data_IF_582750768139
#
_entry.id   IF_582750768139
#
_cell.length_a   1.000
_cell.length_b   1.000
_cell.length_c   1.000
_cell.angle_alpha   90.00
_cell.angle_beta   90.00
_cell.angle_gamma   90.00
#
_symmetry.space_group_name_H-M   'P 1'
#
loop_
_entity.id
_entity.type
_entity.pdbx_description
1 polymer ?
#
# COMPACT_ATOMS: atom_id res chain seq x y z
N UNK A 1 23.27 -28.69 -15.89
CA UNK A 1 22.20 -29.38 -16.00
C UNK A 1 21.44 -29.42 -17.77
N UNK A 2 20.96 -30.77 -17.93
CA UNK A 2 21.10 -31.43 -19.03
C UNK A 2 19.23 -30.86 -19.45
N UNK A 3 19.32 -30.24 -20.96
CA UNK A 3 18.35 -29.55 -21.40
C UNK A 3 17.51 -30.78 -21.73
N UNK A 4 17.90 -31.84 -22.02
CA UNK A 4 17.18 -32.84 -22.39
C UNK A 4 16.07 -33.54 -21.27
N UNK A 5 16.87 -32.98 -19.59
CA UNK A 5 15.82 -33.57 -18.23
C UNK A 5 14.59 -32.23 -18.30
N UNK A 6 14.86 -31.09 -18.82
CA UNK A 6 13.55 -30.15 -18.72
C UNK A 6 12.50 -30.30 -20.04
N UNK A 7 12.61 -31.21 -20.97
CA UNK A 7 12.03 -31.96 -21.82
C UNK A 7 10.95 -32.87 -21.67
N UNK A 8 11.27 -33.58 -20.80
CA UNK A 8 11.07 -34.76 -20.35
C UNK A 8 10.10 -34.31 -19.14
N UNK A 9 10.61 -33.81 -18.07
CA UNK A 9 9.37 -32.55 -16.90
C UNK A 9 8.20 -32.19 -17.62
N UNK A 10 8.78 -31.12 -19.36
CA UNK A 10 7.82 -30.59 -19.71
C UNK A 10 6.21 -31.53 -20.32
N UNK A 11 6.92 -32.88 -21.21
CA UNK A 11 5.71 -33.43 -21.60
C UNK A 11 4.98 -34.68 -20.39
N UNK A 12 5.65 -34.75 -19.37
CA UNK A 12 4.78 -35.66 -18.51
C UNK A 12 3.46 -34.25 -17.63
N UNK A 13 4.36 -33.59 -17.45
CA UNK A 13 3.77 -32.35 -17.03
C UNK A 13 2.17 -31.68 -17.67
N UNK A 14 2.59 -31.82 -19.09
CA UNK A 14 1.44 -31.27 -19.96
C UNK A 14 0.27 -32.17 -19.66
N UNK A 15 0.69 -33.67 -19.65
CA UNK A 15 0.36 -35.04 -20.20
C UNK A 15 -1.13 -34.80 -18.74
N UNK A 16 -0.30 -34.27 -17.24
CA UNK A 16 -0.98 -34.89 -16.11
C UNK A 16 -1.78 -33.27 -16.26
N UNK A 17 -1.03 -32.30 -16.87
CA UNK A 17 -2.14 -31.11 -16.69
C UNK A 17 -3.32 -31.07 -17.58
N UNK A 18 -3.29 -31.63 -18.92
CA UNK A 18 -4.36 -32.23 -19.63
C UNK A 18 -5.24 -33.05 -18.83
N UNK A 19 -4.75 -33.96 -18.03
CA UNK A 19 -5.36 -35.26 -17.40
C UNK A 19 -5.98 -34.75 -16.16
N UNK A 20 -5.84 -33.82 -15.12
CA UNK A 20 -6.42 -32.80 -14.22
C UNK A 20 -7.51 -32.04 -14.98
N UNK A 21 -7.33 -31.49 -15.90
CA UNK A 21 -8.15 -30.49 -16.42
C UNK A 21 -9.12 -31.44 -16.70
N UNK A 22 -9.00 -32.04 -17.34
CA UNK A 22 -10.23 -33.22 -18.10
C UNK A 22 -11.19 -33.80 -16.64
N UNK A 23 -10.80 -33.90 -15.41
CA UNK A 23 -11.31 -34.58 -14.53
C UNK A 23 -11.67 -34.05 -13.52
N UNK A 24 -11.26 -32.78 -13.86
CA UNK A 24 -11.79 -30.82 -13.35
C UNK A 24 -12.66 -30.21 -13.78
N UNK A 25 -13.22 -31.03 -15.12
CA UNK A 25 -14.33 -30.45 -15.57
C UNK A 25 -15.73 -30.39 -14.71
N UNK A 26 -16.20 -29.85 -14.56
CA UNK A 26 -17.78 -29.78 -13.40
C UNK A 26 -17.94 -29.72 -12.12
N UNK A 27 -16.03 -30.09 -11.95
CA UNK A 27 -15.74 -29.63 -10.02
C UNK A 27 -15.94 -28.65 -9.49
N UNK A 28 -16.65 -27.83 -8.42
CA UNK A 28 -16.69 -26.66 -7.61
C UNK A 28 -15.45 -26.58 -7.55
N UNK A 29 -14.95 -24.79 -7.42
CA UNK A 29 -13.65 -24.34 -6.61
C UNK A 29 -13.30 -24.96 -5.23
N UNK A 30 -14.36 -24.85 -4.28
CA UNK A 30 -14.22 -25.60 -3.05
C UNK A 30 -13.94 -26.86 -3.03
N UNK A 31 -14.42 -27.68 -4.21
CA UNK A 31 -13.99 -29.25 -3.82
C UNK A 31 -12.04 -29.30 -4.74
N UNK A 32 -12.08 -28.72 -5.71
CA UNK A 32 -10.25 -28.43 -5.81
C UNK A 32 -9.71 -27.68 -4.93
N UNK A 33 -10.14 -26.67 -4.15
CA UNK A 33 -8.99 -26.24 -3.17
C UNK A 33 -9.16 -27.46 -2.12
N UNK A 34 -10.28 -28.07 -1.62
CA UNK A 34 -9.81 -29.63 -0.55
C UNK A 34 -9.14 -30.55 -1.16
N UNK A 35 -9.05 -30.67 -2.28
CA UNK A 35 -7.68 -31.75 -3.10
C UNK A 35 -6.22 -30.73 -2.48
N UNK A 36 -6.39 -29.60 -3.27
CA UNK A 36 -5.24 -29.06 -3.19
C UNK A 36 -4.44 -28.90 -1.65
N UNK A 37 -5.43 -29.00 -0.69
CA UNK A 37 -5.30 -29.07 0.83
C UNK A 37 -5.01 -30.13 0.92
N UNK A 38 -5.31 -31.36 0.40
CA UNK A 38 -4.98 -32.80 0.39
C UNK A 38 -3.80 -33.24 -0.09
N UNK A 39 -3.47 -32.35 -1.54
CA UNK A 39 -2.58 -32.65 -2.37
C UNK A 39 -1.00 -33.08 -1.38
N UNK A 40 -0.55 -34.07 -1.86
CA UNK A 40 1.27 -34.49 -1.63
C UNK A 40 2.22 -34.19 -2.51
N UNK A 41 1.95 -34.07 -3.69
CA UNK A 41 2.87 -33.85 -4.73
C UNK A 41 2.97 -32.62 -5.21
N UNK A 42 4.29 -32.19 -5.62
CA UNK A 42 4.35 -30.61 -6.10
C UNK A 42 3.61 -30.67 -7.76
N UNK A 43 3.69 -31.28 -8.61
CA UNK A 43 3.14 -31.36 -9.78
C UNK A 43 1.61 -31.54 -9.60
N UNK A 44 0.71 -31.84 -8.77
CA UNK A 44 -0.34 -32.24 -8.73
C UNK A 44 -0.62 -30.79 -8.24
N UNK A 45 -0.61 -30.01 -7.31
CA UNK A 45 -0.71 -29.13 -6.75
C UNK A 45 -0.53 -28.11 -7.18
N UNK A 46 0.65 -28.01 -8.06
CA UNK A 46 0.63 -26.70 -9.07
C UNK A 46 -0.56 -26.46 -10.19
N UNK A 47 -1.17 -27.84 -10.78
CA UNK A 47 -2.32 -27.65 -11.75
C UNK A 47 -3.33 -27.42 -11.01
N UNK A 48 -3.81 -27.83 -9.97
CA UNK A 48 -4.54 -27.17 -9.05
C UNK A 48 -5.12 -25.95 -8.55
N UNK A 49 -3.83 -25.47 -8.19
CA UNK A 49 -3.90 -23.83 -7.92
C UNK A 49 -3.87 -23.30 -9.06
N UNK A 50 -3.26 -23.33 -10.18
CA UNK A 50 -3.60 -22.54 -11.34
C UNK A 50 -5.13 -22.40 -11.62
N UNK A 51 -6.16 -23.77 -11.58
CA UNK A 51 -7.30 -24.26 -11.92
C UNK A 51 -8.56 -23.40 -10.98
N UNK A 52 -8.05 -23.08 -10.02
CA UNK A 52 -8.54 -22.65 -8.73
C UNK A 52 -8.65 -21.46 -9.00
N UNK A 53 -7.58 -20.25 -9.39
CA UNK A 53 -7.45 -19.22 -9.74
C UNK A 53 -7.80 -18.83 -10.97
N UNK A 54 -8.02 -19.64 -11.92
CA UNK A 54 -8.31 -19.59 -13.08
C UNK A 54 -9.86 -19.35 -13.42
N UNK A 55 -10.76 -20.33 -12.36
CA UNK A 55 -12.32 -20.12 -12.24
C UNK A 55 -11.96 -18.78 -11.74
N UNK A 56 -12.00 -18.89 -10.17
CA UNK A 56 -11.84 -17.01 -9.38
C UNK A 56 -11.97 -15.91 -10.58
N UNK A 57 -10.43 -16.13 -11.09
CA UNK A 57 -10.51 -15.24 -12.33
C UNK A 57 -11.70 -14.21 -12.61
N UNK A 58 -12.26 -15.25 -13.23
CA UNK A 58 -13.41 -15.87 -14.27
C UNK A 58 -14.70 -15.52 -13.63
N UNK A 59 -14.98 -15.97 -12.49
CA UNK A 59 -16.06 -15.96 -11.45
C UNK A 59 -16.71 -14.56 -11.47
N UNK A 60 -17.76 -14.85 -11.27
CA UNK A 60 -18.59 -13.19 -11.42
C UNK A 60 -18.94 -13.60 -9.42
N UNK A 61 -19.94 -11.70 -9.68
CA UNK A 61 -19.52 -11.77 -8.05
C UNK A 61 -20.18 -12.53 -6.93
N UNK A 62 -21.10 -13.09 -7.29
CA UNK A 62 -21.51 -14.34 -6.24
C UNK A 62 -21.03 -15.22 -6.22
N UNK A 63 -20.22 -15.93 -7.22
CA UNK A 63 -19.17 -17.41 -7.34
C UNK A 63 -18.18 -17.04 -6.77
N UNK A 64 -17.75 -15.48 -6.72
CA UNK A 64 -16.59 -14.98 -5.78
C UNK A 64 -16.78 -14.64 -4.36
N UNK A 65 -17.92 -14.89 -3.54
CA UNK A 65 -18.72 -14.43 -2.46
C UNK A 65 -18.70 -16.04 -1.73
N UNK A 66 -19.32 -16.95 -2.76
CA UNK A 66 -19.77 -18.10 -2.18
C UNK A 66 -18.31 -18.73 -1.79
N UNK A 67 -17.46 -18.53 -2.79
CA UNK A 67 -15.89 -18.89 -2.51
C UNK A 67 -15.27 -18.41 -1.48
N UNK A 68 -15.44 -16.87 -1.17
CA UNK A 68 -15.25 -16.34 0.55
C UNK A 68 -16.32 -16.75 1.78
N UNK A 69 -17.32 -17.32 1.22
CA UNK A 69 -18.38 -17.81 2.40
C UNK A 69 -17.83 -19.92 2.66
N UNK A 70 -16.95 -20.63 1.79
CA UNK A 70 -16.46 -21.96 2.03
C UNK A 70 -15.17 -21.33 2.51
N UNK A 71 -14.54 -20.26 2.08
CA UNK A 71 -13.03 -20.17 2.73
C UNK A 71 -13.58 -19.97 4.54
N UNK A 72 -14.62 -19.16 4.75
CA UNK A 72 -14.90 -18.73 6.15
C UNK A 72 -15.23 -19.81 6.81
N UNK A 73 -16.08 -20.44 6.51
CA UNK A 73 -16.83 -21.37 7.28
C UNK A 73 -16.31 -23.04 7.18
N UNK A 74 -15.51 -23.68 6.34
CA UNK A 74 -14.99 -24.99 5.73
C UNK A 74 -13.75 -25.28 6.06
N UNK A 75 -12.80 -24.08 6.29
CA UNK A 75 -11.46 -23.65 6.59
C UNK A 75 -11.06 -23.02 7.36
N UNK A 76 -12.09 -22.89 8.00
CA UNK A 76 -11.69 -22.37 10.06
C UNK A 76 -11.02 -23.36 10.56
N UNK A 77 -10.59 -22.95 11.69
CA UNK A 77 -10.34 -23.67 12.78
C UNK A 77 -11.02 -24.69 13.95
N UNK A 78 -10.72 -25.29 14.05
CA UNK A 78 -11.66 -26.45 15.11
C UNK A 78 -11.30 -26.17 16.42
N UNK A 79 -12.18 -25.58 17.02
CA UNK A 79 -12.60 -24.92 18.64
C UNK A 79 -11.97 -26.13 19.34
N UNK A 80 -12.41 -27.52 19.11
CA UNK A 80 -12.22 -28.78 19.83
C UNK A 80 -10.43 -29.01 19.98
N UNK A 81 -10.23 -29.29 18.67
CA UNK A 81 -8.86 -29.62 18.75
C UNK A 81 -7.39 -28.39 18.99
N UNK A 82 -8.26 -27.36 19.01
CA UNK A 82 -7.32 -26.35 20.03
C UNK A 82 -7.26 -26.17 21.31
N UNK A 83 -8.95 -26.54 21.98
CA UNK A 83 -8.43 -26.82 22.99
C UNK A 83 -7.93 -27.95 23.99
N UNK A 84 -8.06 -28.69 22.97
CA UNK A 84 -7.22 -29.86 23.66
C UNK A 84 -6.07 -30.56 23.17
N UNK A 85 -5.37 -29.66 22.13
CA UNK A 85 -4.07 -29.39 21.63
C UNK A 85 -3.29 -28.25 22.50
N UNK A 86 -4.33 -27.38 23.11
CA UNK A 86 -3.42 -26.41 23.83
C UNK A 86 -3.72 -26.79 25.75
N UNK A 87 -4.34 -27.52 25.62
CA UNK A 87 -4.08 -28.28 27.02
C UNK A 87 -3.36 -29.34 27.21
N UNK A 88 -2.74 -30.42 26.29
CA UNK A 88 -1.91 -30.79 26.11
C UNK A 88 -0.66 -30.45 26.07
N UNK A 89 -0.19 -29.36 25.77
CA UNK A 89 0.83 -27.93 25.53
C UNK A 89 1.36 -27.75 27.14
N UNK A 90 0.29 -27.44 27.46
CA UNK A 90 -0.11 -26.56 29.30
C UNK A 90 0.45 -28.34 29.90
N UNK A 91 -0.22 -29.43 29.85
CA UNK A 91 0.03 -30.40 30.78
C UNK A 91 1.56 -30.98 30.55
N UNK A 92 2.43 -30.85 29.54
CA UNK A 92 3.72 -31.46 28.77
C UNK A 92 4.50 -30.56 28.19
N UNK A 93 4.86 -28.91 28.05
CA UNK A 93 5.34 -28.09 27.35
C UNK A 93 6.40 -29.47 26.40
N UNK A 94 6.82 -29.37 25.47
CA UNK A 94 7.42 -29.70 24.32
C UNK A 94 7.12 -29.70 22.93
N UNK A 95 8.35 -29.56 22.20
CA UNK A 95 8.49 -29.17 20.72
C UNK A 95 7.08 -29.73 20.23
N UNK A 96 6.76 -30.97 20.39
CA UNK A 96 5.90 -32.21 20.10
C UNK A 96 4.16 -31.59 20.33
N UNK A 97 4.41 -31.22 21.72
CA UNK A 97 3.03 -30.40 21.99
C UNK A 97 2.58 -29.21 21.32
N UNK A 98 3.65 -28.40 21.40
CA UNK A 98 3.67 -26.88 21.28
C UNK A 98 3.29 -26.57 19.33
N UNK A 99 4.02 -27.97 18.54
CA UNK A 99 3.56 -27.85 17.15
C UNK A 99 2.52 -28.44 16.94
N UNK A 100 1.54 -29.26 17.63
CA UNK A 100 0.64 -29.78 17.47
C UNK A 100 -0.42 -28.48 17.93
N UNK A 101 -0.62 -27.82 18.87
CA UNK A 101 -0.80 -26.37 19.28
C UNK A 101 -0.98 -25.54 18.15
N UNK A 102 -0.02 -25.00 17.47
CA UNK A 102 0.34 -24.32 16.76
C UNK A 102 -0.36 -24.45 15.18
N UNK A 103 -0.33 -25.72 14.96
CA UNK A 103 -1.00 -26.54 13.65
C UNK A 103 -2.36 -26.46 13.94
N UNK A 104 -3.13 -26.65 14.76
CA UNK A 104 -4.45 -26.81 15.44
C UNK A 104 -5.10 -24.81 15.36
N UNK A 105 -3.94 -24.56 15.70
CA UNK A 105 -4.66 -22.28 15.97
C UNK A 105 -4.33 -22.11 14.59
N UNK A 106 -3.61 -22.79 13.33
CA UNK A 106 -3.64 -22.21 12.32
C UNK A 106 -5.02 -22.13 11.45
N UNK A 107 -5.03 -21.28 10.56
CA UNK A 107 -6.51 -21.93 9.63
C UNK A 107 -6.37 -22.41 8.87
N UNK A 108 -7.13 -23.68 7.81
CA UNK A 108 -6.61 -24.06 6.65
C UNK A 108 -6.45 -23.05 5.55
N UNK A 109 -7.50 -21.78 5.76
CA UNK A 109 -7.30 -20.78 4.36
C UNK A 109 -5.93 -19.85 4.73
N UNK A 110 -5.23 -20.42 5.49
CA UNK A 110 -3.57 -19.61 5.16
C UNK A 110 -2.89 -20.51 4.49
N UNK A 111 -2.97 -22.05 4.65
CA UNK A 111 -1.86 -22.89 3.91
C UNK A 111 -2.83 -22.86 2.53
N UNK A 112 -3.96 -22.79 2.17
CA UNK A 112 -4.70 -22.71 0.86
C UNK A 112 -4.33 -21.70 0.50
N UNK A 113 -3.53 -20.41 0.88
CA UNK A 113 -3.20 -19.56 -0.02
C UNK A 113 -1.85 -19.27 -0.52
N UNK A 114 -1.12 -20.20 0.43
CA UNK A 114 0.52 -20.54 0.84
C UNK A 114 0.62 -21.57 -0.95
N UNK A 115 -0.42 -22.37 -0.92
CA UNK A 115 -0.52 -23.00 -2.25
C UNK A 115 -0.73 -22.64 -3.30
N UNK A 116 -1.80 -21.68 -2.92
CA UNK A 116 -2.12 -21.07 -4.19
C UNK A 116 -1.05 -19.62 -5.13
N UNK A 117 -0.15 -19.44 -3.92
CA UNK A 117 0.85 -18.84 -3.79
C UNK A 117 2.19 -19.59 -5.04
N UNK A 118 1.87 -21.02 -5.09
CA UNK A 118 3.20 -21.72 -5.50
C UNK A 118 3.26 -21.46 -7.14
N UNK A 119 2.28 -20.91 -7.63
CA UNK A 119 1.86 -21.20 -9.19
C UNK A 119 2.93 -19.45 -9.51
N UNK A 120 3.36 -19.65 -11.09
CA UNK A 120 3.97 -18.48 -11.52
C UNK A 120 2.99 -17.23 -11.27
N UNK A 121 3.09 -16.24 -11.38
CA UNK A 121 1.74 -14.98 -10.91
C UNK A 121 0.79 -15.66 -9.78
N UNK A 122 0.82 -16.38 -8.92
CA UNK A 122 0.00 -16.30 -7.91
C UNK A 122 -0.20 -15.25 -6.99
N UNK A 123 0.91 -14.78 -6.69
CA UNK A 123 0.92 -13.50 -5.67
C UNK A 123 -0.02 -12.33 -6.26
N UNK A 124 0.18 -12.02 -7.41
CA UNK A 124 -0.39 -11.28 -8.08
C UNK A 124 -1.88 -11.53 -8.47
N UNK A 125 -2.54 -12.68 -8.48
CA UNK A 125 -3.91 -13.05 -8.32
C UNK A 125 -4.45 -13.06 -6.99
N UNK A 126 -3.79 -13.32 -6.22
CA UNK A 126 -4.00 -13.13 -4.67
C UNK A 126 -4.53 -11.90 -4.32
N UNK A 127 -3.85 -11.24 -4.77
CA UNK A 127 -3.42 -9.26 -4.53
C UNK A 127 -4.57 -8.96 -5.17
N UNK A 128 -5.20 -9.36 -5.85
CA UNK A 128 -6.41 -8.90 -6.42
C UNK A 128 -7.44 -9.47 -6.23
N UNK A 129 -7.69 -11.05 -5.71
CA UNK A 129 -8.32 -11.89 -5.00
C UNK A 129 -8.94 -10.74 -3.17
N UNK A 130 -8.13 -10.31 -2.78
CA UNK A 130 -7.89 -9.80 -2.07
C UNK A 130 -8.47 -8.35 -1.68
N UNK A 131 -8.14 -7.97 -3.28
CA UNK A 131 -8.85 -6.54 -3.77
C UNK A 131 -10.25 -6.63 -3.65
N UNK A 132 -11.04 -7.55 -4.13
CA UNK A 132 -12.34 -7.94 -4.24
C UNK A 132 -13.26 -8.36 -2.68
N UNK A 133 -12.43 -8.95 -1.73
CA UNK A 133 -12.60 -9.26 -0.34
C UNK A 133 -12.74 -7.97 -0.09
N UNK A 134 -11.69 -6.95 0.37
CA UNK A 134 -11.64 -5.70 0.85
C UNK A 134 -12.69 -4.95 0.02
N UNK A 135 -12.91 -5.07 -0.96
CA UNK A 135 -14.05 -4.33 -1.81
C UNK A 135 -15.89 -4.80 -1.19
N UNK A 136 -16.11 -6.02 -1.13
CA UNK A 136 -16.93 -6.69 -0.80
C UNK A 136 -17.16 -6.80 1.22
N UNK A 137 -16.27 -6.55 1.96
CA UNK A 137 -16.08 -6.21 3.41
C UNK A 137 -16.72 -5.21 4.08
N UNK A 138 -17.19 -4.21 2.96
CA UNK A 138 -17.78 -2.59 3.18
C UNK A 138 -19.32 -3.23 3.27
N UNK A 139 -19.80 -3.98 2.41
CA UNK A 139 -21.37 -4.22 2.48
C UNK A 139 -21.64 -5.47 3.16
N UNK A 140 -20.41 -6.63 3.73
CA UNK A 140 -20.41 -7.60 4.51
C UNK A 140 -19.40 -7.67 5.61
N UNK A 141 -19.65 -7.29 6.44
CA UNK A 141 -18.03 -7.57 7.86
C UNK A 141 -18.26 -8.45 8.42
N UNK A 142 -19.28 -9.86 7.96
CA UNK A 142 -18.69 -11.27 8.62
C UNK A 142 -17.60 -11.61 7.32
N UNK A 143 -16.80 -11.42 6.56
CA UNK A 143 -15.57 -11.44 5.75
C UNK A 143 -14.50 -11.26 6.44
N UNK A 144 -14.54 -10.58 7.59
CA UNK A 144 -13.05 -9.64 8.16
C UNK A 144 -12.28 -10.87 8.42
N UNK A 145 -12.62 -11.80 9.34
CA UNK A 145 -11.45 -12.73 9.51
C UNK A 145 -10.66 -12.91 8.14
N UNK A 146 -11.18 -13.27 7.22
CA UNK A 146 -10.17 -13.68 5.59
C UNK A 146 -9.42 -12.94 5.54
N UNK A 147 -9.56 -11.46 5.92
CA UNK A 147 -8.52 -10.56 5.45
C UNK A 147 -7.50 -10.33 6.62
N UNK A 148 -7.85 -10.69 7.53
CA UNK A 148 -6.53 -11.26 8.67
C UNK A 148 -5.29 -12.21 8.05
N UNK A 149 -6.12 -13.11 7.74
CA UNK A 149 -5.05 -14.43 7.01
C UNK A 149 -4.07 -14.08 5.88
N UNK A 150 -4.71 -13.35 5.13
CA UNK A 150 -4.19 -12.19 3.53
C UNK A 150 -3.23 -11.33 4.17
N UNK A 151 -3.64 -10.45 5.35
CA UNK A 151 -2.60 -8.98 5.74
C UNK A 151 -1.79 -9.85 6.47
N UNK A 152 -1.61 -11.12 6.99
CA UNK A 152 -0.21 -11.89 7.64
C UNK A 152 0.40 -12.72 6.82
N UNK A 153 -0.15 -13.46 5.93
CA UNK A 153 0.70 -13.94 4.73
C UNK A 153 1.26 -12.63 3.87
N UNK A 154 0.41 -11.75 3.39
CA UNK A 154 1.35 -10.60 2.79
C UNK A 154 2.18 -9.91 3.16
N UNK A 155 2.08 -9.72 4.66
CA UNK A 155 3.35 -8.99 5.43
C UNK A 155 4.40 -9.81 5.60
N UNK A 156 4.08 -11.25 5.35
CA UNK A 156 5.85 -11.98 5.57
C UNK A 156 5.94 -12.13 4.04
N UNK A 157 5.30 -11.71 3.03
CA UNK A 157 5.34 -11.87 1.60
C UNK A 157 6.17 -10.72 0.90
N UNK A 158 5.65 -9.81 1.11
CA UNK A 158 6.22 -8.20 0.82
C UNK A 158 6.90 -7.63 1.89
N UNK A 159 8.09 -8.64 2.22
CA UNK A 159 8.84 -8.05 3.07
C UNK A 159 9.69 -6.80 2.68
N UNK A 160 9.81 -5.68 2.89
CA UNK A 160 10.76 -4.67 3.06
C UNK A 160 11.50 -5.04 2.17
N UNK A 161 12.98 -6.12 2.66
CA UNK A 161 14.10 -6.20 2.70
C UNK A 161 14.18 -6.76 1.16
N UNK A 162 13.34 -6.89 0.26
CA UNK A 162 13.13 -7.40 -1.35
C UNK A 162 12.60 -6.22 -2.07
N UNK A 163 11.54 -5.03 -1.25
CA UNK A 163 11.56 -3.88 -2.65
C UNK A 163 12.83 -3.35 -2.89
N UNK A 164 12.71 -3.23 -4.06
CA UNK A 164 13.85 -2.37 -5.37
C UNK A 164 13.33 -1.23 -5.73
N UNK A 165 14.17 -0.23 -5.17
CA UNK A 165 13.92 0.67 -5.57
C UNK A 165 14.24 1.04 -7.38
N UNK A 166 13.38 1.60 -8.12
CA UNK A 166 14.23 1.70 -9.44
C UNK A 166 13.78 3.20 -10.17
N UNK A 167 14.33 4.09 -10.45
CA UNK A 167 13.91 5.24 -11.85
C UNK A 167 12.84 4.92 -12.65
N UNK A 168 11.79 5.71 -12.54
CA UNK A 168 11.08 5.59 -13.76
C UNK A 168 10.87 7.05 -14.42
N UNK A 169 11.22 6.51 -15.91
CA UNK A 169 11.44 7.77 -17.13
C UNK A 169 11.41 7.49 -18.52
N UNK A 170 11.37 7.85 -19.37
CA UNK A 170 10.34 8.27 -20.94
C UNK A 170 10.95 6.77 -21.62
N UNK A 171 12.04 6.25 -20.64
CA UNK A 171 13.03 5.28 -21.61
C UNK A 171 12.56 3.74 -20.69
N UNK A 172 11.48 3.63 -19.63
CA UNK A 172 11.01 2.94 -19.25
C UNK A 172 9.93 2.12 -19.88
N UNK A 173 9.58 0.55 -20.00
CA UNK A 173 9.03 -0.09 -20.45
C UNK A 173 7.41 0.80 -20.80
N UNK A 174 6.94 0.80 -21.94
CA UNK A 174 5.52 1.27 -21.75
C UNK A 174 4.13 0.40 -21.27
N UNK A 175 4.72 -0.63 -20.78
CA UNK A 175 3.77 -1.42 -19.69
C UNK A 175 3.47 -0.77 -18.95
N UNK A 176 4.72 -0.54 -17.79
CA UNK A 176 4.96 -0.06 -16.65
C UNK A 176 4.28 1.40 -16.56
N UNK A 177 4.48 2.44 -17.68
CA UNK A 177 4.03 3.97 -18.10
C UNK A 177 3.03 3.76 -18.14
N UNK A 178 2.11 2.79 -18.73
CA UNK A 178 0.57 2.42 -18.94
C UNK A 178 -0.21 2.43 -17.35
N UNK A 179 0.94 1.59 -16.28
CA UNK A 179 0.27 1.15 -15.04
C UNK A 179 0.66 2.76 -14.47
N UNK A 180 1.38 3.57 -14.51
CA UNK A 180 1.46 4.72 -13.83
C UNK A 180 0.19 5.19 -14.35
N UNK A 181 0.11 5.45 -14.77
CA UNK A 181 -1.26 6.27 -15.84
C UNK A 181 -2.53 5.82 -14.88
N UNK A 182 -2.68 4.51 -14.83
CA UNK A 182 -3.48 3.68 -14.35
C UNK A 182 -4.01 3.92 -12.73
N UNK A 183 -2.69 3.86 -12.25
CA UNK A 183 -2.73 4.05 -11.09
C UNK A 183 -2.59 5.28 -10.24
N UNK A 184 -2.52 6.34 -10.79
CA UNK A 184 -2.33 7.82 -10.54
C UNK A 184 -3.72 8.04 -9.46
N UNK A 185 -3.12 8.15 -8.65
CA UNK A 185 -4.57 8.84 -7.21
C UNK A 185 -4.47 9.77 -7.11
N UNK A 186 -3.46 10.98 -6.90
CA UNK A 186 -3.57 11.97 -6.25
C UNK A 186 -3.62 13.25 -7.53
N UNK A 187 -3.48 13.09 -8.86
CA UNK A 187 -2.98 14.44 -9.44
C UNK A 187 -3.51 13.67 -11.14
N UNK A 188 -4.64 13.20 -11.20
CA UNK A 188 -5.26 12.08 -12.75
C UNK A 188 -4.24 12.77 -13.47
N UNK A 189 -3.50 11.36 -13.97
CA UNK A 189 -2.75 11.70 -15.42
C UNK A 189 -4.24 11.57 -16.67
N UNK A 190 -4.46 12.63 -17.50
CA UNK A 190 -5.30 12.36 -18.56
C UNK A 190 -4.50 12.01 -20.06
N UNK A 191 -3.60 11.82 -19.94
CA UNK A 191 -3.01 11.45 -21.33
C UNK A 191 -1.67 11.37 -21.35
N UNK A 192 -1.40 10.69 -22.32
CA UNK A 192 0.38 10.19 -22.57
C UNK A 192 1.66 11.19 -22.67
N UNK A 193 0.49 12.85 -22.94
CA UNK A 193 1.48 13.95 -23.06
C UNK A 193 1.39 14.33 -21.37
N UNK A 194 0.59 14.41 -20.99
CA UNK A 194 1.00 14.82 -19.30
C UNK A 194 1.57 13.88 -18.71
N UNK A 195 1.49 12.47 -18.80
CA UNK A 195 2.73 11.50 -18.51
C UNK A 195 4.73 11.97 -18.73
N UNK A 196 4.24 12.89 -20.55
CA UNK A 196 5.49 13.32 -20.92
C UNK A 196 6.11 13.75 -20.05
N UNK A 197 5.08 15.02 -19.63
CA UNK A 197 5.40 16.45 -18.89
C UNK A 197 5.88 16.08 -17.39
N UNK A 198 5.38 14.90 -16.65
CA UNK A 198 5.98 14.68 -15.63
C UNK A 198 7.19 13.28 -15.49
N UNK A 199 7.39 12.87 -16.65
CA UNK A 199 8.86 12.38 -16.96
C UNK A 199 10.23 12.74 -17.21
N UNK A 200 9.92 13.64 -18.80
CA UNK A 200 10.60 13.44 -19.69
C UNK A 200 11.25 15.15 -19.40
N UNK A 201 10.95 16.11 -18.17
CA UNK A 201 11.75 17.61 -17.90
C UNK A 201 12.86 16.85 -16.81
N UNK A 202 14.00 17.34 -17.45
CA UNK A 202 15.25 17.17 -15.93
C UNK A 202 14.92 17.67 -14.38
N UNK A 203 14.46 18.78 -14.61
CA UNK A 203 13.63 18.85 -13.30
C UNK A 203 12.48 17.95 -12.92
N UNK A 204 11.99 16.81 -13.26
CA UNK A 204 11.08 15.82 -12.95
C UNK A 204 11.92 14.57 -12.28
N UNK A 205 11.61 13.67 -11.79
CA UNK A 205 12.40 12.74 -11.21
C UNK A 205 10.59 11.46 -10.69
N UNK A 206 11.08 10.76 -11.09
CA UNK A 206 9.71 9.41 -10.20
C UNK A 206 10.43 7.93 -10.33
N UNK A 207 9.80 7.72 -9.02
CA UNK A 207 10.44 6.44 -8.87
C UNK A 207 9.19 5.19 -8.59
N UNK A 208 9.80 4.43 -8.76
CA UNK A 208 9.13 3.13 -8.30
C UNK A 208 9.78 2.17 -7.29
N UNK A 209 8.72 1.55 -6.12
CA UNK A 209 9.01 0.19 -5.56
C UNK A 209 8.48 -1.07 -5.94
N UNK A 210 9.75 -1.91 -6.80
CA UNK A 210 9.26 -2.82 -7.15
C UNK A 210 9.43 -4.20 -5.92
N UNK A 211 8.57 -4.93 -6.07
CA UNK A 211 8.84 -6.63 -5.16
C UNK A 211 9.42 -7.69 -6.50
N UNK A 212 10.04 -8.78 -6.26
CA UNK A 212 10.55 -10.06 -6.87
C UNK A 212 9.17 -10.13 -7.04
N UNK A 213 8.35 -10.81 -6.66
CA UNK A 213 6.97 -11.58 -6.57
C UNK A 213 6.08 -11.00 -7.73
N UNK A 214 5.94 -9.56 -7.78
CA UNK A 214 5.09 -8.46 -9.05
C UNK A 214 6.42 -8.05 -9.45
N UNK A 215 7.25 -8.77 -10.42
CA UNK A 215 8.64 -7.49 -11.00
C UNK A 215 8.41 -6.73 -12.23
N UNK A 216 6.83 -6.39 -12.26
CA UNK A 216 6.49 -5.66 -13.60
C UNK A 216 5.33 -5.02 -12.93
N UNK A 217 5.15 -5.08 -11.67
CA UNK A 217 4.28 -4.01 -11.02
C UNK A 217 4.54 -3.15 -9.94
N UNK A 218 4.71 -1.89 -10.51
CA UNK A 218 5.11 -0.98 -9.39
C UNK A 218 3.90 -0.98 -8.27
N UNK A 219 4.40 -1.49 -6.91
CA UNK A 219 3.45 -1.38 -5.64
C UNK A 219 3.66 0.30 -5.37
N UNK A 220 4.67 1.13 -5.31
CA UNK A 220 4.46 2.39 -5.18
C UNK A 220 5.05 3.35 -6.38
N UNK A 221 4.78 4.30 -6.63
CA UNK A 221 5.49 5.57 -7.06
C UNK A 221 5.36 6.63 -5.85
N UNK A 222 6.50 7.67 -6.67
CA UNK A 222 6.89 8.53 -5.93
C UNK A 222 7.45 9.49 -7.59
N UNK A 223 6.17 10.76 -7.51
CA UNK A 223 6.63 11.87 -8.03
C UNK A 223 7.44 12.69 -6.95
N UNK A 224 8.39 13.27 -8.18
CA UNK A 224 9.43 14.41 -7.40
C UNK A 224 9.33 15.67 -8.41
N UNK A 225 9.32 16.73 -8.14
CA UNK A 225 9.51 18.41 -9.12
C UNK A 225 10.67 18.42 -7.99
N UNK A 226 12.04 19.39 -9.25
CA UNK A 226 13.26 19.40 -8.44
C UNK A 226 12.74 20.78 -8.57
N UNK A 227 12.95 21.67 -7.53
CA UNK A 227 11.98 24.08 -7.65
C UNK A 227 13.30 23.91 -7.29
N UNK A 228 13.45 25.28 -6.85
CA UNK A 228 14.18 26.55 -6.21
C UNK A 228 12.96 27.12 -5.21
N UNK A 229 13.45 26.34 -4.06
CA UNK A 229 12.33 26.74 -2.77
C UNK A 229 11.50 25.51 -3.13
N UNK A 230 10.58 26.00 -1.42
CA UNK A 230 9.41 25.44 -1.85
C UNK A 230 8.20 25.78 -2.28
N UNK A 231 7.40 25.07 -3.04
CA UNK A 231 6.41 25.38 -3.57
C UNK A 231 5.14 25.28 -2.73
N UNK A 232 3.68 26.29 -2.79
CA UNK A 232 2.75 26.43 -2.23
C UNK A 232 1.43 25.99 -2.93
N UNK A 233 1.54 25.21 -4.11
CA UNK A 233 0.46 25.30 -4.81
C UNK A 233 0.74 24.52 -5.56
N UNK A 234 0.01 23.45 -5.98
CA UNK A 234 0.06 21.86 -7.38
C UNK A 234 -0.37 22.81 -8.26
N UNK A 235 -1.05 23.31 -8.66
CA UNK A 235 -1.65 23.80 -10.23
C UNK A 235 -0.30 24.54 -10.70
N UNK A 236 0.34 25.64 -9.59
CA UNK A 236 1.80 26.03 -10.13
C UNK A 236 3.03 25.35 -10.55
N UNK A 237 2.70 24.14 -9.38
CA UNK A 237 3.97 22.53 -10.07
C UNK A 237 4.03 22.40 -11.17
N UNK A 238 2.30 21.85 -11.18
CA UNK A 238 2.19 21.02 -12.70
C UNK A 238 1.82 22.04 -13.79
N UNK A 239 1.76 23.29 -13.85
CA UNK A 239 1.68 24.03 -14.82
C UNK A 239 2.62 24.09 -15.97
N UNK A 240 1.04 23.78 -17.39
CA UNK A 240 2.36 23.07 -18.67
C UNK A 240 3.06 24.25 -19.44
N UNK A 241 3.11 25.29 -18.80
CA UNK A 241 3.85 26.61 -19.59
C UNK A 241 5.17 26.91 -18.61
N UNK A 242 5.51 25.91 -17.39
CA UNK A 242 6.80 26.59 -17.09
C UNK A 242 8.05 26.46 -17.69
N UNK A 243 8.69 26.85 -17.50
CA UNK A 243 10.20 26.93 -17.91
C UNK A 243 10.78 25.99 -16.91
N UNK A 244 11.61 24.60 -17.29
CA UNK A 244 11.81 24.04 -16.53
C UNK A 244 13.13 24.25 -16.49
N UNK A 245 14.20 23.43 -15.02
CA UNK A 245 15.06 23.86 -14.28
C UNK A 245 16.04 22.93 -15.14
N UNK A 246 17.33 22.99 -14.90
CA UNK A 246 18.23 21.94 -14.95
C UNK A 246 18.74 21.55 -13.40
N UNK A 247 18.45 20.16 -13.54
CA UNK A 247 18.47 19.15 -12.39
C UNK A 247 19.55 20.05 -11.06
N UNK A 248 20.65 20.21 -11.62
CA UNK A 248 21.47 20.26 -10.55
C UNK A 248 21.45 22.05 -10.20
N UNK A 249 20.29 22.68 -10.89
CA UNK A 249 20.41 24.30 -10.39
C UNK A 249 18.63 24.54 -9.33
N UNK A 250 18.57 23.10 -9.04
CA UNK A 250 17.34 23.12 -7.87
C UNK A 250 18.01 22.92 -6.48
N UNK A 251 17.58 23.40 -5.70
CA UNK A 251 17.94 23.46 -4.23
C UNK A 251 16.32 22.56 -2.89
N UNK A 252 15.61 22.26 -3.96
CA UNK A 252 14.57 21.12 -2.96
C UNK A 252 14.25 20.18 -4.01
N UNK A 253 13.96 19.06 -3.51
CA UNK A 253 12.97 18.36 -3.68
C UNK A 253 11.80 18.15 -3.42
N UNK A 254 10.83 18.19 -4.05
CA UNK A 254 9.28 18.32 -3.89
C UNK A 254 8.53 16.81 -4.50
N UNK A 255 8.42 16.25 -3.38
CA UNK A 255 7.47 14.76 -3.60
C UNK A 255 6.07 15.39 -3.51
N UNK A 256 5.90 15.43 -4.66
CA UNK A 256 3.69 16.11 -4.88
C UNK A 256 3.08 14.81 -4.75
N UNK A 257 3.26 13.45 -5.44
CA UNK A 257 2.51 12.23 -5.67
C UNK A 257 3.06 11.25 -5.51
N UNK A 258 2.46 10.50 -4.07
CA UNK A 258 2.78 9.61 -3.63
C UNK A 258 1.90 8.12 -4.01
N UNK A 259 1.84 7.43 -4.93
CA UNK A 259 1.06 6.20 -4.87
C UNK A 259 0.80 5.00 -4.36
N UNK A 260 -0.15 4.56 -3.72
CA UNK A 260 -0.08 3.18 -3.57
C UNK A 260 -0.82 2.25 -4.57
N UNK A 261 -0.44 1.51 -5.62
CA UNK A 261 -0.74 1.11 -6.93
C UNK A 261 -1.66 0.05 -6.79
N UNK A 262 -1.60 -0.55 -6.00
CA UNK A 262 -2.35 -1.83 -5.50
C UNK A 262 -3.10 -1.95 -4.31
N UNK A 263 -4.34 -1.69 -4.93
CA UNK A 263 -5.47 -1.49 -3.82
C UNK A 263 -5.61 -3.21 -2.55
N UNK A 264 -5.03 -4.32 -3.37
CA UNK A 264 -5.05 -5.24 -2.45
C UNK A 264 -4.11 -5.45 -1.52
N UNK A 265 -2.86 -4.16 -1.55
CA UNK A 265 -1.73 -3.90 -0.55
C UNK A 265 -2.35 -3.20 0.64
N UNK A 266 -3.47 -2.88 0.45
CA UNK A 266 -4.16 -1.53 1.15
C UNK A 266 -3.60 -2.63 2.99
N UNK A 267 -3.09 -1.39 3.78
CA UNK A 267 -2.92 -1.81 5.36
C UNK A 267 -1.92 -2.88 4.83
N UNK A 268 -1.01 -2.92 4.15
CA UNK A 268 0.28 -3.92 4.12
C UNK A 268 1.78 -3.03 4.40
N UNK A 269 2.13 -3.22 5.31
CA UNK A 269 2.96 -1.68 5.77
C UNK A 269 4.95 -2.34 4.53
N UNK A 270 5.10 -1.32 3.85
CA UNK A 270 6.67 -1.63 2.93
C UNK A 270 7.71 -1.14 3.86
N UNK A 271 7.45 -1.08 5.48
CA UNK A 271 8.44 -0.36 6.08
C UNK A 271 8.23 0.80 5.60
N UNK A 272 8.58 1.95 6.97
CA UNK A 272 9.31 2.87 6.60
C UNK A 272 10.38 3.32 6.95
N UNK A 273 10.35 4.65 5.93
CA UNK A 273 11.61 5.46 5.31
C UNK A 273 11.65 4.79 3.54
N UNK A 274 10.56 4.69 3.08
CA UNK A 274 10.24 4.65 1.82
C UNK A 274 11.22 6.18 1.16
N UNK A 275 10.61 6.66 1.81
CA UNK A 275 11.01 8.27 1.21
C UNK A 275 12.31 8.84 1.86
N UNK A 276 12.52 8.69 2.75
CA UNK A 276 14.07 8.32 2.81
C UNK A 276 15.22 8.06 2.13
N UNK A 277 14.73 6.85 1.87
CA UNK A 277 16.36 6.27 0.16
C UNK A 277 16.05 7.14 -0.46
N UNK A 278 14.15 7.65 -1.17
CA UNK A 278 14.70 8.64 -1.85
C UNK A 278 14.95 9.96 -2.17
N UNK A 279 14.96 10.41 -1.26
CA UNK A 279 15.56 11.43 -0.61
C UNK A 279 17.22 11.43 -0.49
N UNK A 280 17.48 10.00 0.11
CA UNK A 280 18.82 9.60 -0.09
C UNK A 280 19.58 9.53 -1.04
N UNK A 281 19.08 9.15 -2.31
CA UNK A 281 19.35 8.70 -3.64
C UNK A 281 19.35 10.12 -4.36
N UNK A 282 18.84 10.45 -4.49
CA UNK A 282 18.58 11.87 -5.00
C UNK A 282 19.63 13.11 -4.10
N UNK A 283 19.82 13.19 -2.72
CA UNK A 283 20.87 13.80 -2.00
C UNK A 283 22.11 13.60 -2.83
N UNK A 284 22.40 12.36 -2.99
CA UNK A 284 23.93 11.76 -3.39
C UNK A 284 23.91 11.68 -5.04
N UNK A 285 22.45 12.25 -5.95
CA UNK A 285 22.87 12.16 -7.14
C UNK A 285 23.10 13.92 -7.55
N UNK A 286 22.42 14.70 -6.88
CA UNK A 286 22.19 16.02 -6.69
C UNK A 286 22.69 16.76 -5.19
N UNK A 287 24.00 16.89 -5.15
CA UNK A 287 24.60 17.64 -4.37
C UNK A 287 23.91 19.06 -4.00
N UNK A 288 23.75 19.87 -4.78
CA UNK A 288 22.90 20.96 -5.19
C UNK A 288 21.50 20.86 -3.77
N UNK A 289 20.98 19.86 -3.91
CA UNK A 289 19.38 19.90 -3.11
C UNK A 289 19.97 19.52 -1.07
N UNK A 290 19.44 20.97 -0.61
CA UNK A 290 19.18 20.75 0.51
C UNK A 290 17.73 20.72 1.15
N UNK A 291 17.01 20.83 0.65
CA UNK A 291 16.01 20.30 1.73
C UNK A 291 14.37 19.25 0.84
N UNK A 292 14.46 18.56 1.31
CA UNK A 292 13.46 17.20 0.94
C UNK A 292 11.63 17.39 1.51
N UNK A 293 10.78 17.95 0.88
CA UNK A 293 9.79 18.74 1.30
C UNK A 293 7.97 17.77 0.21
N UNK A 294 7.51 17.56 0.85
CA UNK A 294 6.11 17.06 0.38
C UNK A 294 5.43 18.52 -0.10
N UNK A 295 4.20 18.08 -1.23
CA UNK A 295 3.68 18.84 -1.68
C UNK A 295 2.35 18.24 -1.14
N UNK A 296 1.34 17.89 -0.01
CA UNK A 296 0.67 16.20 0.16
C UNK A 296 -0.93 16.95 0.23
N UNK A 297 -1.92 16.29 -0.12
CA UNK A 297 -3.40 16.53 0.21
C UNK A 297 -3.49 16.44 1.86
N UNK A 298 -4.49 17.08 2.11
CA UNK A 298 -4.98 16.17 3.68
C UNK A 298 -6.61 16.02 3.34
N UNK A 299 -6.94 14.76 3.23
CA UNK A 299 -8.30 14.31 3.11
C UNK A 299 -8.69 13.90 3.94
N UNK A 300 -10.25 14.38 3.84
CA UNK A 300 -11.03 14.16 4.94
C UNK A 300 -10.94 15.17 6.11
N UNK A 301 -9.96 16.08 5.99
CA UNK A 301 -10.66 17.38 6.51
C UNK A 301 -11.88 17.64 6.95
N UNK A 302 -12.26 18.08 5.29
CA UNK A 302 -13.72 19.33 5.55
C UNK A 302 -14.95 17.86 5.86
N UNK A 303 -14.59 16.94 5.94
CA UNK A 303 -15.45 15.59 6.17
C UNK A 303 -15.67 15.27 8.09
N UNK A 304 -14.33 15.73 8.54
CA UNK A 304 -14.11 16.04 10.16
C UNK A 304 -14.42 17.25 10.38
N UNK A 305 -14.52 18.28 10.00
CA UNK A 305 -14.84 19.69 9.79
C UNK A 305 -16.55 19.95 10.26
N UNK A 306 -17.38 19.08 9.07
CA UNK A 306 -18.63 18.98 9.14
C UNK A 306 -18.91 18.50 10.24
N UNK A 307 -18.56 17.74 11.21
CA UNK A 307 -18.51 17.01 12.54
C UNK A 307 -18.98 17.82 13.29
N UNK A 308 -17.90 19.08 13.64
CA UNK A 308 -17.48 19.80 14.75
C UNK A 308 -18.51 20.65 15.08
N UNK A 309 -18.87 20.95 16.39
CA UNK A 309 -20.02 21.50 16.73
C UNK A 309 -18.80 22.95 17.31
N UNK A 310 -18.21 23.01 17.49
CA UNK A 310 -16.85 24.30 17.70
C UNK A 310 -16.63 25.94 16.61
N UNK A 311 -17.71 26.86 17.18
CA UNK A 311 -18.12 27.49 15.95
C UNK A 311 -16.71 28.29 15.89
N UNK A 312 -15.66 28.23 16.83
CA UNK A 312 -14.10 28.27 16.81
C UNK A 312 -13.29 28.30 15.97
N UNK A 313 -14.18 26.99 15.21
CA UNK A 313 -13.03 25.94 14.42
C UNK A 313 -14.06 25.81 13.03
N UNK A 314 -15.52 25.96 12.85
CA UNK A 314 -16.11 26.44 11.38
C UNK A 314 -15.57 27.52 10.89
N UNK A 315 -15.65 28.74 11.34
CA UNK A 315 -15.01 29.87 11.00
C UNK A 315 -14.06 30.38 10.45
N UNK A 316 -12.44 29.77 11.24
CA UNK A 316 -11.63 29.90 11.10
C UNK A 316 -10.77 30.12 10.15
N UNK A 317 -9.96 30.33 9.38
CA UNK A 317 -8.85 30.47 8.51
C UNK A 317 -8.57 29.04 7.82
N UNK A 318 -8.54 28.34 6.68
CA UNK A 318 -8.69 27.58 6.11
C UNK A 318 -7.04 26.55 6.60
N UNK A 319 -6.47 27.43 6.76
CA UNK A 319 -5.11 26.98 6.71
C UNK A 319 -5.24 26.70 8.43
N UNK A 320 -5.50 27.40 9.87
CA UNK A 320 -5.60 26.99 10.98
C UNK A 320 -6.49 25.85 11.13
N UNK A 321 -7.83 25.90 10.74
CA UNK A 321 -8.25 24.52 10.34
C UNK A 321 -7.56 23.43 9.97
N UNK A 322 -6.81 23.27 8.85
CA UNK A 322 -6.05 22.24 8.71
C UNK A 322 -4.75 21.73 9.68
N UNK A 323 -3.95 23.03 9.80
CA UNK A 323 -2.89 22.86 11.14
C UNK A 323 -3.27 22.44 12.46
N UNK A 324 -4.73 22.82 12.77
CA UNK A 324 -5.88 22.07 13.91
C UNK A 324 -5.92 20.36 13.75
N UNK A 325 -6.55 20.23 12.48
CA UNK A 325 -6.82 18.68 12.21
C UNK A 325 -5.53 18.21 11.91
N UNK A 326 -4.45 18.36 11.41
CA UNK A 326 -3.17 17.70 11.60
C UNK A 326 -2.77 17.57 12.64
N UNK A 327 -2.67 18.41 13.90
CA UNK A 327 -1.77 18.34 15.12
C UNK A 327 -2.56 17.75 16.35
N UNK A 328 -4.19 18.25 16.39
CA UNK A 328 -4.70 18.13 17.38
C UNK A 328 -5.77 16.63 17.21
N UNK A 329 -6.56 16.50 15.75
CA UNK A 329 -7.12 15.73 15.58
C UNK A 329 -6.65 14.34 15.72
N UNK A 330 -7.28 13.37 16.86
CA UNK A 330 -6.64 12.04 17.02
C UNK A 330 -7.98 10.95 16.89
N UNK A 331 -7.21 9.58 16.75
CA UNK A 331 -8.45 8.58 16.39
C UNK A 331 -8.23 7.93 17.89
N UNK A 332 -9.20 6.80 18.16
CA UNK A 332 -9.12 5.89 19.60
C UNK A 332 -7.70 5.74 19.96
N UNK A 333 -7.04 5.37 19.12
CA UNK A 333 -5.90 4.88 19.35
C UNK A 333 -4.52 6.18 19.37
N UNK A 334 -4.75 7.63 19.00
CA UNK A 334 -4.23 8.50 20.03
C UNK A 334 -2.87 8.52 18.42
N UNK A 335 -3.35 8.00 17.19
CA UNK A 335 -2.80 8.59 15.95
C UNK A 335 -3.69 10.02 15.19
N UNK A 336 -2.90 10.28 14.66
CA UNK A 336 -3.79 11.82 13.94
C UNK A 336 -4.81 11.07 12.99
N UNK A 337 -5.99 11.55 12.68
CA UNK A 337 -7.04 11.07 12.20
C UNK A 337 -6.75 11.63 10.39
N UNK A 338 -5.88 12.11 10.02
CA UNK A 338 -5.34 11.85 8.54
C UNK A 338 -4.72 10.91 8.42
N UNK A 339 -4.97 10.11 7.19
CA UNK A 339 -4.30 9.01 6.28
C UNK A 339 -2.82 9.36 6.11
N UNK A 340 -3.02 10.69 5.46
CA UNK A 340 -1.62 11.16 4.74
C UNK A 340 -0.49 11.85 6.19
N UNK A 341 -0.81 12.28 6.96
CA UNK A 341 0.08 12.61 8.39
C UNK A 341 0.49 11.61 8.86
N UNK A 342 -0.47 10.25 9.28
CA UNK A 342 -0.27 9.14 9.72
C UNK A 342 1.63 8.56 8.93
N UNK A 343 1.18 8.88 7.03
CA UNK A 343 2.09 7.81 6.46
C UNK A 343 3.14 8.92 6.66
N UNK A 344 3.13 10.28 6.70
CA UNK A 344 4.54 10.75 6.25
C UNK A 344 5.35 10.98 7.83
N UNK A 345 4.42 11.02 8.86
CA UNK A 345 4.58 11.06 10.36
C UNK A 345 5.60 9.88 10.81
N UNK A 346 4.60 8.84 10.10
CA UNK A 346 5.46 7.48 10.27
C UNK A 346 6.18 7.37 9.11
N UNK A 347 7.02 8.01 8.20
CA UNK A 347 8.53 7.83 7.66
C UNK A 347 8.84 9.15 8.13
N UNK A 348 8.88 9.56 9.33
CA UNK A 348 9.96 10.40 10.16
C UNK A 348 9.85 11.64 9.76
N UNK A 349 8.67 12.29 8.97
CA UNK A 349 8.57 13.63 8.50
C UNK A 349 7.99 14.59 10.08
N UNK A 350 8.77 16.04 9.09
CA UNK A 350 7.66 16.85 10.41
C UNK A 350 6.36 17.75 9.60
N UNK A 351 5.16 17.98 9.98
CA UNK A 351 4.62 18.96 9.36
C UNK A 351 5.11 20.35 9.43
N UNK A 352 5.37 21.00 8.12
CA UNK A 352 6.15 21.67 7.96
C UNK A 352 5.75 23.46 7.64
N UNK A 353 4.77 22.94 6.59
CA UNK A 353 4.25 24.37 6.05
C UNK A 353 2.62 24.09 5.82
N UNK A 354 1.32 24.59 6.28
CA UNK A 354 0.13 24.58 5.59
C UNK A 354 -0.29 25.63 4.85
N UNK A 355 -0.72 25.68 3.43
CA UNK A 355 -1.42 26.39 2.86
C UNK A 355 -2.72 26.25 2.21
N UNK A 356 -3.43 27.60 2.19
CA UNK A 356 -4.79 27.18 2.00
C UNK A 356 -4.77 27.67 0.24
N UNK A 357 -5.87 26.98 -0.35
CA UNK A 357 -5.62 27.36 -1.79
C UNK A 357 -4.67 26.51 -2.73
N UNK A 358 -3.73 25.88 -2.06
CA UNK A 358 -2.91 25.22 -2.96
C UNK A 358 -3.44 24.06 -4.00
N UNK A 359 -4.48 23.77 -3.80
CA UNK A 359 -4.91 22.97 -4.47
C UNK A 359 -6.49 23.16 -4.89
N UNK A 360 -6.69 24.12 -5.80
CA UNK A 360 -8.38 24.58 -6.58
C UNK A 360 -9.07 23.68 -6.93
N UNK A 361 -8.26 22.83 -7.65
CA UNK A 361 -9.41 21.50 -7.94
C UNK A 361 -10.69 21.03 -7.40
N UNK A 362 -11.29 20.18 -8.12
CA UNK A 362 -12.94 20.28 -7.55
C UNK A 362 -12.29 19.23 -6.31
N UNK A 363 -11.65 18.11 -6.68
CA UNK A 363 -11.16 17.37 -5.47
C UNK A 363 -10.51 17.90 -4.32
N UNK A 364 -9.76 18.78 -4.80
CA UNK A 364 -9.16 19.09 -3.45
C UNK A 364 -9.86 20.43 -2.45
N UNK A 365 -11.09 21.04 -2.75
CA UNK A 365 -11.65 21.62 -2.38
C UNK A 365 -12.82 20.43 -1.83
N UNK A 366 -13.30 19.80 -2.42
CA UNK A 366 -14.08 18.59 -1.58
C UNK A 366 -13.18 18.37 -0.43
N UNK A 367 -11.96 17.77 -0.68
CA UNK A 367 -11.34 16.93 0.48
C UNK A 367 -10.65 17.89 1.79
N UNK A 368 -10.15 18.81 1.13
CA UNK A 368 -9.42 20.14 2.39
C UNK A 368 -9.97 21.21 2.55
N UNK A 369 -11.15 21.96 1.63
CA UNK A 369 -11.40 23.01 0.87
C UNK A 369 -10.22 24.06 0.60
N UNK A 370 -8.94 23.16 -0.01
CA UNK A 370 -8.04 23.56 -0.92
C UNK A 370 -6.82 23.89 -0.42
N UNK A 371 -7.16 22.81 0.70
CA UNK A 371 -5.51 23.38 1.61
C UNK A 371 -4.45 21.94 1.42
N UNK A 372 -3.52 22.41 1.18
CA UNK A 372 -2.21 21.63 1.49
C UNK A 372 -1.35 21.12 2.39
N UNK A 373 -0.56 21.08 2.35
CA UNK A 373 0.51 20.63 3.66
C UNK A 373 1.61 19.88 2.79
N UNK A 374 3.07 21.20 3.42
CA UNK A 374 4.32 20.23 3.24
C UNK A 374 4.83 20.20 4.44
N UNK A 375 4.88 18.65 4.13
CA UNK A 375 6.37 17.28 5.53
C UNK A 375 7.52 17.75 5.00
N UNK A 376 8.42 17.82 5.89
CA UNK A 376 9.64 17.93 5.92
C UNK A 376 10.47 16.57 6.01
N UNK A 377 11.05 16.06 5.33
CA UNK A 377 12.30 15.02 5.34
C UNK A 377 13.72 15.53 5.82
N UNK A 378 14.00 16.19 6.83
CA UNK A 378 15.21 16.32 7.28
C UNK A 378 15.41 14.85 7.75
N UNK A 379 17.01 14.42 6.66
CA UNK A 379 17.70 13.65 7.11
C UNK A 379 17.97 13.38 8.26
N UNK A 380 18.87 14.36 8.96
CA UNK A 380 19.39 13.94 10.35
C UNK A 380 18.23 13.82 11.55
N UNK A 381 16.59 14.15 11.50
CA UNK A 381 15.98 14.04 12.18
C UNK A 381 15.17 12.98 11.84
N UNK A 382 14.90 12.38 10.76
CA UNK A 382 13.73 11.26 10.01
C UNK A 382 13.70 10.43 11.14
N UNK A 383 14.80 9.27 11.86
CA UNK A 383 15.07 8.40 12.36
C UNK A 383 14.46 8.93 14.02
N UNK A 384 14.90 9.85 14.88
CA UNK A 384 14.34 10.15 16.21
C UNK A 384 12.67 10.70 15.73
N UNK A 385 12.40 11.27 14.39
CA UNK A 385 10.92 12.12 14.51
C UNK A 385 10.07 10.64 14.59
N UNK A 386 10.62 9.57 13.75
CA UNK A 386 9.89 8.57 13.19
C UNK A 386 9.95 7.73 14.58
N UNK A 387 11.13 7.60 15.62
CA UNK A 387 10.62 6.74 16.70
C UNK A 387 9.53 7.48 17.46
N UNK A 388 9.95 8.94 18.29
CA UNK A 388 9.07 9.54 18.64
C UNK A 388 7.30 9.37 18.29
N UNK A 389 7.15 9.36 16.68
CA UNK A 389 5.84 9.00 16.52
C UNK A 389 5.53 7.37 16.59
N UNK A 390 5.97 6.80 16.35
CA UNK A 390 5.79 5.14 16.57
C UNK A 390 5.73 5.01 18.39
N UNK A 391 6.34 5.55 19.09
CA UNK A 391 6.01 4.97 20.23
C UNK A 391 5.33 5.69 21.06
N UNK A 392 5.27 6.91 21.09
CA UNK A 392 4.94 8.03 22.37
C UNK A 392 3.65 8.36 21.63
N UNK A 393 3.64 8.37 20.03
CA UNK A 393 1.98 9.27 19.20
C UNK A 393 2.82 11.03 19.05
N UNK A 394 3.93 11.17 19.15
CA UNK A 394 4.00 12.56 18.99
C UNK A 394 4.32 13.33 17.27
N UNK A 395 3.75 14.26 17.34
CA UNK A 395 3.63 15.00 16.55
C UNK A 395 4.70 15.64 16.27
N UNK A 396 5.80 15.62 15.18
CA UNK A 396 6.67 16.63 14.46
C UNK A 396 5.70 17.86 13.69
N UNK A 397 6.35 18.71 14.30
CA UNK A 397 5.42 20.24 13.45
C UNK A 397 6.59 21.16 13.80
N UNK A 398 6.76 21.92 12.91
CA UNK A 398 7.09 23.56 12.88
C UNK A 398 6.58 24.09 13.81
N UNK A 399 7.45 25.16 14.10
CA UNK A 399 7.04 26.41 14.87
C UNK A 399 5.37 27.31 14.65
N UNK A 400 5.48 27.68 13.27
CA UNK A 400 4.78 28.11 12.33
C UNK A 400 3.01 27.82 12.48
N UNK A 401 3.62 26.37 12.43
CA UNK A 401 2.11 25.29 12.18
C UNK A 401 1.94 25.23 13.61
N UNK A 402 2.24 24.92 14.78
CA UNK A 402 1.92 24.95 15.86
C UNK A 402 1.49 26.23 16.47
N UNK A 403 1.83 27.40 16.34
CA UNK A 403 1.23 28.80 16.18
C UNK A 403 0.03 29.19 15.61
N UNK A 404 -0.31 28.13 14.31
CA UNK A 404 -1.71 28.39 13.62
C UNK A 404 -2.31 27.45 14.38
N UNK A 405 -2.23 26.82 14.81
CA UNK A 405 -3.06 24.83 15.53
C UNK A 405 -3.41 26.04 16.84
N UNK A 406 -2.97 26.43 17.60
CA UNK A 406 -2.93 27.04 18.91
C UNK A 406 -4.12 28.18 18.80
N UNK A 407 -4.30 29.11 17.65
CA UNK A 407 -5.22 30.20 17.45
C UNK A 407 -6.49 29.16 17.62
N UNK A 408 -6.83 28.17 17.68
CA UNK A 408 -7.74 27.49 17.54
C UNK A 408 -8.18 26.55 18.65
N UNK A 409 -6.72 26.29 19.54
CA UNK A 409 -6.94 25.30 20.59
C UNK A 409 -7.94 26.40 21.80
N UNK A 410 -8.62 25.30 22.57
CA UNK A 410 -8.73 26.34 23.57
C UNK A 410 -8.35 26.81 24.75
N UNK A 411 -8.42 28.11 25.01
CA UNK A 411 -6.90 28.56 26.05
C UNK A 411 -7.31 28.14 26.75
N UNK A 412 -5.90 27.13 27.92
CA UNK A 412 -5.81 26.54 28.84
C UNK A 412 -6.13 27.55 30.23
#
# INVERSE_FOLDING_TARGET
>A
MSYLGGLFSTVFERRFARKVSSDAEGRSIDDLSRDLLGARGEVSGTTLAQLILDRYAGADADAKRAFFDFMLRDLEIDPVEIVESLKSYKDAPSKRTYRAYARASEPQRQELLRRLNQVRGGTERLVSMRDDLLKMMRADPQLEPLDVDFAHLFASWFNRGFLELRPINWSSPAEVLEKIIAYEAVHAIDSWDDLRLRLQPADRRCFGFFHPAMPDEPLIFVEVALTRGIPNSVQKLLADKRDPIEAEDADTAVFYSISNCQSGLAGISFGNFLIKQVAADLSQELSGLETFVTLSPIPGLSKWLQKQAAPALQNAAVDAQAAYYLLEAKRDDNLPVDPVARFHLGNGAAVHAVHAGADTSENGMKQSGGAMVNYLYDLAEITTNHEKFVTEKTVAASREVRALSATLAPGT
#
